data_IF_762900199285
#
_entry.id   IF_762900199285
#
_cell.length_a   1.000
_cell.length_b   1.000
_cell.length_c   1.000
_cell.angle_alpha   90.00
_cell.angle_beta   90.00
_cell.angle_gamma   90.00
#
_symmetry.space_group_name_H-M   'P 1'
#
loop_
_entity.id
_entity.type
_entity.pdbx_description
1 polymer ?
#
# COMPACT_ATOMS: atom_id res chain seq x y z
N UNK A 1 3.14 2.73 -20.37
CA UNK A 1 3.35 2.21 -19.38
C UNK A 1 3.67 2.46 -18.28
N UNK A 2 2.48 2.42 -16.96
CA UNK A 2 2.84 2.91 -15.54
C UNK A 2 3.77 1.55 -14.81
N UNK A 3 4.97 1.49 -14.89
CA UNK A 3 5.68 0.67 -13.87
C UNK A 3 6.16 1.23 -12.62
N UNK A 4 6.30 -0.02 -11.70
CA UNK A 4 6.52 1.09 -10.50
C UNK A 4 7.54 0.88 -10.36
N UNK A 5 8.70 2.48 -9.59
CA UNK A 5 9.89 2.69 -9.69
C UNK A 5 10.78 1.87 -8.61
N UNK A 6 11.85 0.92 -9.08
CA UNK A 6 12.78 0.59 -7.88
C UNK A 6 12.59 0.44 -6.48
N UNK A 7 12.77 1.96 -6.84
CA UNK A 7 12.75 3.01 -5.55
C UNK A 7 12.02 2.81 -4.46
N UNK A 8 10.83 2.71 -4.89
CA UNK A 8 9.49 2.75 -4.28
C UNK A 8 9.19 1.38 -3.79
N UNK A 9 9.53 0.49 -4.84
CA UNK A 9 9.49 -0.74 -4.41
C UNK A 9 10.63 -1.45 -2.92
N UNK A 10 11.89 -0.52 -2.87
CA UNK A 10 12.39 -0.78 -2.02
C UNK A 10 12.11 0.32 -1.24
N UNK A 11 11.66 0.68 -1.12
CA UNK A 11 11.23 1.87 0.44
C UNK A 11 9.90 1.11 1.07
N UNK A 12 9.53 0.01 -0.11
CA UNK A 12 8.21 -0.48 1.38
C UNK A 12 8.52 -1.77 1.67
N UNK A 13 8.11 -1.79 2.83
CA UNK A 13 7.82 -3.33 3.10
C UNK A 13 7.27 -4.56 2.55
N UNK A 14 8.56 -5.35 2.68
CA UNK A 14 7.73 -6.74 1.52
C UNK A 14 6.90 -7.59 2.83
N UNK A 15 6.21 -8.34 2.41
CA UNK A 15 5.45 -9.65 2.89
C UNK A 15 5.63 -10.82 2.32
N UNK A 16 6.19 -11.95 2.60
CA UNK A 16 6.02 -13.40 2.13
C UNK A 16 4.66 -13.85 1.70
N UNK A 17 3.97 -13.36 2.69
CA UNK A 17 2.15 -14.01 2.81
C UNK A 17 1.20 -12.97 2.76
N UNK A 18 0.01 -12.85 2.32
CA UNK A 18 -1.26 -12.41 2.11
C UNK A 18 -1.28 -11.96 3.91
N UNK A 19 -1.49 -13.41 4.47
CA UNK A 19 -1.75 -13.29 6.07
C UNK A 19 -1.27 -12.53 6.55
N UNK A 20 0.11 -12.32 6.76
CA UNK A 20 1.31 -11.23 7.36
C UNK A 20 1.00 -10.11 7.08
N UNK A 21 0.81 -9.83 5.75
CA UNK A 21 0.32 -8.27 5.26
C UNK A 21 -0.78 -8.24 5.74
N UNK A 22 -1.78 -8.92 6.07
CA UNK A 22 -3.62 -8.61 6.60
C UNK A 22 -3.24 -8.50 8.00
N UNK A 23 -2.46 -8.81 8.80
CA UNK A 23 -2.34 -8.76 10.21
C UNK A 23 -1.71 -7.67 10.41
N UNK A 24 -0.74 -6.94 9.68
CA UNK A 24 -0.11 -5.72 9.21
C UNK A 24 -1.04 -4.45 9.26
N UNK A 25 -2.52 -4.78 8.49
CA UNK A 25 -2.79 -4.21 7.97
C UNK A 25 -4.19 -3.96 9.05
N UNK A 26 -4.41 -4.84 10.11
CA UNK A 26 -5.45 -4.71 10.85
C UNK A 26 -4.81 -4.18 12.00
N UNK A 27 -3.44 -4.38 12.27
CA UNK A 27 -2.45 -3.07 13.40
C UNK A 27 -2.65 -2.30 13.25
N UNK A 28 -3.13 -1.61 11.75
CA UNK A 28 -2.83 0.09 11.80
C UNK A 28 -3.99 1.00 11.83
N UNK A 29 -4.08 1.74 12.44
CA UNK A 29 -4.91 2.92 13.23
C UNK A 29 -5.60 3.48 11.87
N UNK A 30 -4.97 3.11 10.36
CA UNK A 30 -5.42 3.96 9.35
C UNK A 30 -5.64 2.82 8.45
N UNK A 31 -6.54 3.11 7.39
CA UNK A 31 -6.54 1.48 6.57
C UNK A 31 -5.97 1.74 5.17
N UNK A 32 -5.09 0.18 5.35
CA UNK A 32 -4.08 0.38 4.33
C UNK A 32 -4.49 -1.23 3.64
N UNK A 33 -5.11 -1.42 2.65
CA UNK A 33 -4.41 -2.37 2.23
C UNK A 33 -2.93 -3.21 1.42
N UNK A 34 -3.14 -4.95 1.62
CA UNK A 34 -2.32 -5.63 0.68
C UNK A 34 -2.27 -5.76 -0.83
N UNK A 35 -1.59 -5.55 -1.57
CA UNK A 35 -1.29 -5.66 -2.90
C UNK A 35 -0.04 -6.50 -3.44
N UNK A 36 -0.37 -7.33 -4.56
CA UNK A 36 1.00 -7.79 -4.82
C UNK A 36 1.47 -7.09 -6.00
N UNK A 37 2.92 -6.75 -5.54
CA UNK A 37 4.07 -6.04 -6.47
C UNK A 37 4.19 -6.99 -7.92
N UNK A 38 3.23 -6.00 -8.96
CA UNK A 38 4.00 -6.97 -10.43
C UNK A 38 6.01 -6.71 -10.47
N UNK A 39 6.38 -6.21 -9.81
CA UNK A 39 7.89 -6.02 -9.82
C UNK A 39 8.44 -6.82 -9.44
N UNK A 40 8.42 -7.34 -8.23
CA UNK A 40 8.96 -8.58 -7.04
C UNK A 40 8.55 -9.32 -6.65
N UNK A 41 7.21 -9.39 -7.47
CA UNK A 41 6.03 -10.43 -7.10
C UNK A 41 5.73 -10.56 -5.22
N UNK A 42 6.35 -9.82 -4.56
CA UNK A 42 5.76 -9.89 -3.23
C UNK A 42 4.20 -9.25 -2.51
N UNK A 43 4.06 -9.18 -1.57
CA UNK A 43 3.13 -8.75 -0.87
C UNK A 43 3.57 -7.27 -0.33
N UNK A 44 3.29 -6.19 -0.83
CA UNK A 44 3.20 -5.08 -0.15
C UNK A 44 1.61 -3.62 0.67
N UNK A 45 2.29 -3.17 1.61
CA UNK A 45 1.23 -2.73 2.14
C UNK A 45 0.98 -0.73 0.97
N UNK A 46 -0.37 -0.90 0.91
CA UNK A 46 -0.79 0.58 0.09
C UNK A 46 -1.66 1.28 0.98
N UNK A 47 -1.74 2.19 1.46
CA UNK A 47 -2.49 3.09 2.19
C UNK A 47 -3.53 3.13 1.22
N UNK A 48 -3.56 3.97 0.17
CA UNK A 48 -4.47 4.57 -1.19
C UNK A 48 -5.09 5.45 -0.64
N UNK A 49 -5.08 6.20 0.43
CA UNK A 49 -5.70 6.99 0.97
C UNK A 49 -4.68 8.56 0.54
N UNK A 50 -3.46 8.02 0.35
CA UNK A 50 -2.33 8.98 0.29
C UNK A 50 -2.24 9.89 -1.35
N UNK A 51 -3.42 11.05 -1.48
CA UNK A 51 -3.86 11.55 -2.45
C UNK A 51 -5.29 12.09 -2.62
N UNK A 52 -5.90 10.93 -1.59
CA UNK A 52 -7.72 11.80 -2.19
C UNK A 52 -7.33 13.25 -1.44
N UNK A 53 -7.98 13.98 -2.53
CA UNK A 53 -8.16 15.04 -1.87
C UNK A 53 -9.00 15.37 -1.51
N UNK A 54 -9.47 15.47 0.37
CA UNK A 54 -10.29 15.95 0.93
C UNK A 54 -11.10 17.22 0.27
N UNK A 55 -13.03 16.90 -0.41
CA UNK A 55 -13.20 17.60 -0.28
C UNK A 55 -13.51 18.70 0.30
N UNK A 56 -13.09 20.12 0.24
CA UNK A 56 -13.44 20.79 1.25
C UNK A 56 -15.29 20.92 1.56
N UNK A 57 -15.21 20.87 2.89
CA UNK A 57 -17.05 20.90 2.74
C UNK A 57 -17.47 22.32 1.98
N UNK A 58 -18.57 22.53 1.22
CA UNK A 58 -19.08 23.77 0.62
C UNK A 58 -19.63 24.25 1.73
N UNK A 59 -19.90 25.62 1.67
CA UNK A 59 -19.42 26.38 2.67
C UNK A 59 -21.30 27.10 2.92
#
# INVERSE_FOLDING_TARGET
MMRTRLRICQAKVRYADQASALNVAEKREYLVRPYRCDRCGAWHLTSRRKGKRIPRPDR
#
